data_IF_684741748772
#
_entry.id   IF_684741748772
#
_cell.length_a   1.000
_cell.length_b   1.000
_cell.length_c   1.000
_cell.angle_alpha   90.00
_cell.angle_beta   90.00
_cell.angle_gamma   90.00
#
_symmetry.space_group_name_H-M   'P 1'
#
loop_
_entity.id
_entity.type
_entity.pdbx_description
1 polymer ?
#
# COMPACT_ATOMS: atom_id res chain seq x y z
N UNK A 1 -9.13 18.45 12.10
CA UNK A 1 -9.11 17.40 13.10
C UNK A 1 -8.22 16.60 13.50
N UNK A 2 -7.69 16.18 11.80
CA UNK A 2 -6.24 15.08 12.45
C UNK A 2 -5.41 15.51 11.68
N UNK A 3 -4.95 16.98 12.24
CA UNK A 3 -4.10 17.68 11.55
C UNK A 3 -2.68 17.67 12.73
N UNK A 4 -3.32 16.86 13.67
CA UNK A 4 -2.10 16.86 14.77
C UNK A 4 -1.48 15.72 14.39
N UNK A 5 -2.15 14.13 13.58
CA UNK A 5 -1.16 13.91 13.08
C UNK A 5 -0.61 13.59 12.09
N UNK A 6 -1.35 14.46 11.01
CA UNK A 6 -0.16 14.97 9.91
C UNK A 6 0.71 15.43 9.72
N UNK A 7 0.98 16.68 10.65
CA UNK A 7 1.78 17.12 11.79
C UNK A 7 2.81 16.44 12.31
N UNK A 8 2.62 15.42 12.89
CA UNK A 8 3.48 14.55 13.75
C UNK A 8 4.29 13.47 12.47
N UNK A 9 3.51 12.71 11.29
CA UNK A 9 4.24 12.57 10.16
C UNK A 9 5.16 13.28 9.28
N UNK A 10 4.77 14.41 8.92
CA UNK A 10 5.06 15.56 7.98
C UNK A 10 6.64 16.00 8.94
N UNK A 11 6.88 15.68 10.21
CA UNK A 11 7.83 16.60 11.06
C UNK A 11 8.53 14.71 10.48
N UNK A 12 8.16 13.39 11.00
CA UNK A 12 8.78 12.58 11.08
C UNK A 12 9.78 11.90 9.71
N UNK A 13 9.10 12.49 8.62
CA UNK A 13 8.99 12.19 7.24
C UNK A 13 10.50 12.91 7.06
N UNK A 14 10.54 14.54 7.41
CA UNK A 14 11.31 15.31 6.70
C UNK A 14 12.95 14.84 7.42
N UNK A 15 12.78 14.73 9.22
CA UNK A 15 13.85 14.42 10.20
C UNK A 15 13.91 12.86 9.79
N UNK A 16 13.32 11.68 9.44
CA UNK A 16 13.91 10.56 8.99
C UNK A 16 14.33 10.66 7.63
N UNK A 17 14.41 11.95 6.47
CA UNK A 17 15.39 11.82 5.88
C UNK A 17 16.56 12.18 5.75
N UNK A 18 16.42 13.37 6.72
CA UNK A 18 17.89 14.22 7.08
C UNK A 18 19.20 12.85 7.71
N UNK A 19 18.11 12.25 8.65
CA UNK A 19 19.13 11.28 9.45
C UNK A 19 19.62 10.17 8.37
N UNK A 20 18.58 9.61 7.10
CA UNK A 20 19.04 8.93 6.16
C UNK A 20 20.37 9.26 5.18
N UNK A 21 19.98 10.67 5.00
CA UNK A 21 21.11 11.24 4.42
C UNK A 21 22.63 11.21 5.23
N UNK A 22 22.60 11.32 6.09
CA UNK A 22 23.73 11.53 7.38
C UNK A 22 24.36 10.17 7.63
N UNK A 23 23.05 9.50 7.56
CA UNK A 23 24.13 7.97 7.87
C UNK A 23 24.47 7.54 6.92
N UNK A 24 23.97 7.33 4.99
CA UNK A 24 24.34 7.11 3.97
C UNK A 24 25.72 7.83 4.02
N UNK A 25 26.05 9.42 4.31
CA UNK A 25 26.98 10.07 4.30
C UNK A 25 28.10 9.61 5.44
N UNK A 26 27.86 9.19 6.42
CA UNK A 26 28.50 8.48 7.00
C UNK A 26 29.61 6.79 6.56
N UNK A 27 28.55 6.37 6.23
CA UNK A 27 28.95 5.05 5.22
C UNK A 27 30.06 5.08 4.46
N UNK A 28 29.77 6.19 3.14
CA UNK A 28 30.69 6.82 1.60
C UNK A 28 31.92 7.24 3.16
N UNK A 29 32.01 8.36 4.00
CA UNK A 29 33.72 8.21 4.39
C UNK A 29 34.14 7.68 4.91
N UNK A 30 33.15 6.48 5.99
CA UNK A 30 34.06 5.30 6.85
C UNK A 30 34.89 4.30 5.22
N UNK A 31 33.89 3.81 4.21
CA UNK A 31 34.36 3.15 3.00
C UNK A 31 35.39 3.60 2.63
N UNK A 32 35.29 4.82 2.10
CA UNK A 32 36.24 5.66 1.23
C UNK A 32 37.31 5.69 2.53
N UNK A 33 37.71 6.30 3.55
CA UNK A 33 39.19 6.12 4.48
C UNK A 33 39.65 4.43 4.31
N UNK A 34 38.53 3.39 4.54
CA UNK A 34 39.01 2.55 4.48
C UNK A 34 39.62 1.72 3.21
N UNK A 35 39.14 2.22 2.60
CA UNK A 35 39.64 2.09 0.92
C UNK A 35 41.16 2.85 0.67
N UNK A 36 41.56 4.20 1.03
CA UNK A 36 42.59 4.66 1.50
C UNK A 36 43.73 4.30 2.12
N UNK A 37 43.31 3.34 3.38
CA UNK A 37 43.95 2.66 4.29
C UNK A 37 44.77 1.32 3.83
N UNK A 38 43.68 1.04 2.55
CA UNK A 38 44.52 -0.17 1.64
C UNK A 38 45.37 0.21 0.65
N UNK A 39 45.20 1.38 0.02
CA UNK A 39 45.89 1.61 -1.32
C UNK A 39 47.05 1.43 -1.00
N UNK A 40 47.88 1.41 -0.22
CA UNK A 40 48.82 1.58 0.43
C UNK A 40 49.79 0.07 0.85
N UNK A 41 48.53 -0.52 1.16
CA UNK A 41 49.11 -1.91 1.11
C UNK A 41 48.73 -3.19 -0.18
N UNK A 42 48.23 -2.71 -1.26
CA UNK A 42 48.10 -3.78 -2.02
C UNK A 42 48.18 -2.66 -3.36
N UNK A 43 49.05 -3.26 -3.66
CA UNK A 43 49.54 -2.81 -5.43
C UNK A 43 48.36 -2.72 -6.38
N UNK A 44 47.60 -3.24 -6.40
CA UNK A 44 46.51 -3.67 -7.16
C UNK A 44 45.47 -2.53 -6.96
N UNK A 45 45.60 -1.73 -6.01
CA UNK A 45 44.59 -0.45 -5.76
C UNK A 45 45.39 0.80 -6.04
N UNK A 46 46.78 0.49 -6.31
CA UNK A 46 47.31 1.96 -6.71
C UNK A 46 46.97 2.29 -8.41
N UNK A 47 46.52 1.31 -8.97
CA UNK A 47 45.72 1.37 -10.29
C UNK A 47 44.64 2.61 -10.86
N UNK A 48 44.90 3.62 -11.17
CA UNK A 48 43.88 4.18 -11.33
C UNK A 48 41.92 3.72 -11.38
N UNK A 49 42.48 2.86 -12.73
CA UNK A 49 41.14 2.26 -12.73
C UNK A 49 40.58 1.57 -11.65
N UNK A 50 41.12 0.40 -11.05
CA UNK A 50 40.78 -0.32 -10.10
C UNK A 50 40.40 0.59 -9.24
N UNK A 51 41.19 1.55 -8.75
CA UNK A 51 40.57 2.60 -7.07
C UNK A 51 39.24 3.19 -7.89
N UNK A 52 39.13 3.57 -9.40
CA UNK A 52 37.80 4.33 -9.67
C UNK A 52 36.46 3.64 -9.41
N UNK A 53 36.82 2.29 -9.94
CA UNK A 53 35.77 1.42 -9.54
C UNK A 53 35.22 0.63 -8.16
N UNK A 54 36.26 0.72 -7.55
CA UNK A 54 36.87 0.46 -5.80
C UNK A 54 35.25 2.19 -5.42
N UNK A 55 35.57 3.17 -5.99
CA UNK A 55 35.22 4.14 -5.45
C UNK A 55 33.71 4.52 -5.71
N UNK A 56 33.52 3.89 -7.23
CA UNK A 56 32.03 3.91 -8.11
C UNK A 56 31.20 2.60 -6.73
N UNK A 57 31.63 1.61 -6.46
CA UNK A 57 31.00 0.73 -5.55
C UNK A 57 30.77 1.21 -4.66
N UNK A 58 31.59 2.09 -3.67
CA UNK A 58 31.37 2.21 -2.59
C UNK A 58 30.03 3.58 -2.44
N UNK A 59 30.22 4.49 -3.84
CA UNK A 59 28.83 5.50 -3.96
C UNK A 59 28.03 4.66 -4.07
N UNK A 60 27.88 3.58 -5.07
CA UNK A 60 26.31 2.58 -5.07
C UNK A 60 26.42 2.14 -3.87
N UNK A 61 27.05 1.76 -2.79
CA UNK A 61 26.17 0.83 -1.59
C UNK A 61 26.03 2.09 -0.95
N UNK A 62 26.85 3.66 -0.62
CA UNK A 62 25.97 4.83 -0.05
C UNK A 62 24.68 5.01 -0.12
N UNK A 63 24.50 5.14 -1.94
CA UNK A 63 23.20 5.45 -2.12
C UNK A 63 21.95 4.25 -1.74
N UNK A 64 22.40 2.86 -2.10
CA UNK A 64 21.30 2.10 -1.70
C UNK A 64 21.24 2.02 -0.48
N UNK A 65 22.04 2.04 -0.13
CA UNK A 65 22.19 2.21 2.13
C UNK A 65 21.15 3.55 2.26
N UNK A 66 21.12 4.93 1.69
CA UNK A 66 20.26 5.96 1.57
C UNK A 66 18.61 5.24 1.63
N UNK A 67 18.83 4.66 0.18
CA UNK A 67 17.52 4.12 -0.38
C UNK A 67 16.68 3.17 0.58
N UNK A 68 17.03 2.08 1.08
CA UNK A 68 16.60 1.65 1.91
C UNK A 68 16.34 2.01 3.23
N UNK A 69 17.56 2.95 3.99
CA UNK A 69 17.22 3.56 5.24
C UNK A 69 16.04 4.24 5.43
N UNK A 70 16.03 4.82 4.38
CA UNK A 70 14.78 6.22 4.10
C UNK A 70 13.35 5.50 4.20
N UNK A 71 13.44 4.38 2.91
CA UNK A 71 12.06 3.45 3.24
C UNK A 71 11.79 3.30 4.34
N UNK A 72 12.76 2.44 5.24
CA UNK A 72 12.35 1.75 6.17
C UNK A 72 11.60 2.71 7.52
N UNK A 73 12.11 3.76 7.11
CA UNK A 73 12.07 4.95 8.01
C UNK A 73 10.56 5.57 7.68
N UNK A 74 10.36 5.81 7.07
CA UNK A 74 9.02 5.93 6.09
C UNK A 74 7.80 5.00 6.72
N UNK A 75 8.49 3.50 6.22
CA UNK A 75 7.35 2.66 6.88
C UNK A 75 6.96 2.81 8.31
N UNK A 76 8.31 3.33 9.43
CA UNK A 76 7.84 3.65 10.92
C UNK A 76 7.15 4.88 10.68
N UNK A 77 7.34 6.32 9.93
CA UNK A 77 6.10 7.26 10.29
C UNK A 77 4.83 7.35 9.75
N UNK A 78 4.60 6.21 8.57
CA UNK A 78 3.22 5.93 8.33
C UNK A 78 2.42 5.15 9.43
N UNK A 79 2.42 5.01 10.33
CA UNK A 79 1.85 4.24 12.02
C UNK A 79 1.05 5.58 12.41
N UNK A 80 1.78 6.56 11.98
CA UNK A 80 1.35 8.06 12.67
C UNK A 80 -0.06 8.45 12.07
N UNK A 81 0.04 7.89 10.73
CA UNK A 81 -1.49 8.04 10.32
C UNK A 81 -2.67 6.99 9.93
N UNK A 82 -2.02 5.69 10.79
CA UNK A 82 -3.11 4.69 10.47
C UNK A 82 -4.37 4.32 11.35
N UNK A 83 -4.16 4.93 12.52
CA UNK A 83 -5.93 5.59 13.30
C UNK A 83 -6.40 6.15 12.64
N UNK A 84 -5.97 6.99 11.89
CA UNK A 84 -6.89 7.58 10.69
C UNK A 84 -8.48 6.55 10.00
N UNK A 85 -7.18 5.80 9.51
CA UNK A 85 -8.11 4.66 9.11
C UNK A 85 -8.52 3.44 9.95
N UNK A 86 -7.75 3.23 10.95
CA UNK A 86 -8.50 2.05 11.75
C UNK A 86 -9.48 2.39 12.94
N UNK A 87 -9.23 3.88 13.27
CA UNK A 87 -9.82 3.81 14.66
C UNK A 87 -11.49 5.02 14.21
N UNK A 88 -11.13 5.64 13.09
CA UNK A 88 -11.78 7.13 12.55
C UNK A 88 -12.20 6.44 11.12
N UNK A 89 -12.07 5.37 10.68
CA UNK A 89 -12.84 4.85 9.55
C UNK A 89 -12.60 5.74 8.01
N UNK A 90 -11.51 6.19 8.37
CA UNK A 90 -11.49 7.94 7.00
C UNK A 90 -10.14 8.04 6.23
N UNK A 91 -9.96 7.16 5.61
CA UNK A 91 -9.77 6.80 4.48
C UNK A 91 -9.18 7.75 3.44
N UNK A 92 -10.53 8.88 3.64
CA UNK A 92 -10.07 10.33 2.39
C UNK A 92 -9.17 10.78 3.34
N UNK A 93 -9.31 11.11 4.20
CA UNK A 93 -8.40 12.41 4.77
C UNK A 93 -6.85 11.87 4.92
N UNK A 94 -6.88 10.40 5.46
CA UNK A 94 -5.66 9.69 5.07
C UNK A 94 -4.96 9.97 3.69
N UNK A 95 -5.77 9.60 2.65
CA UNK A 95 -5.40 9.39 1.42
C UNK A 95 -4.70 11.07 0.80
N UNK A 96 -5.83 12.20 1.83
CA UNK A 96 -5.61 13.09 1.18
C UNK A 96 -3.94 13.79 1.83
N UNK A 97 -3.77 13.55 2.48
CA UNK A 97 -2.15 13.82 3.61
C UNK A 97 -1.27 13.18 3.06
N UNK A 98 -1.55 11.67 2.38
CA UNK A 98 -0.53 11.08 1.72
C UNK A 98 -0.14 11.73 0.44
N UNK A 99 -0.74 12.24 -0.36
CA UNK A 99 -1.21 12.87 -1.65
C UNK A 99 -0.24 14.41 -1.52
N UNK A 100 -0.85 15.05 -0.45
CA UNK A 100 -0.13 16.04 -0.29
C UNK A 100 1.39 15.98 0.20
N UNK A 101 1.88 15.32 0.90
CA UNK A 101 3.02 14.49 0.89
C UNK A 101 3.98 14.14 -0.17
N UNK A 102 3.05 13.73 -1.14
CA UNK A 102 3.96 13.09 -2.50
C UNK A 102 3.99 14.20 -3.37
N UNK A 103 2.78 15.52 -3.41
CA UNK A 103 2.96 16.29 -4.15
C UNK A 103 3.99 17.60 -3.18
N UNK A 104 4.14 17.19 -2.39
CA UNK A 104 5.85 18.15 -1.81
C UNK A 104 6.66 17.89 -2.31
N UNK A 105 7.10 16.56 -2.69
CA UNK A 105 7.86 15.60 -2.92
C UNK A 105 8.04 15.45 -4.20
N UNK A 106 7.59 16.50 -5.41
CA UNK A 106 7.22 16.69 -6.82
C UNK A 106 8.50 16.62 -7.59
N UNK A 107 9.69 16.99 -6.59
CA UNK A 107 11.45 16.57 -7.45
C UNK A 107 12.18 16.13 -6.97
N UNK A 108 11.46 14.95 -5.80
CA UNK A 108 12.41 14.14 -5.05
C UNK A 108 11.68 12.71 -5.18
N UNK A 109 12.76 11.29 -5.12
CA UNK A 109 12.33 10.06 -4.96
C UNK A 109 11.70 10.02 -3.87
N UNK A 110 10.39 9.64 -4.11
CA UNK A 110 9.25 9.68 -3.32
C UNK A 110 9.10 7.60 -3.08
N UNK A 111 9.66 7.59 -1.21
CA UNK A 111 9.53 5.76 -0.88
C UNK A 111 8.75 5.14 -0.94
N UNK A 112 8.76 3.94 -1.63
CA UNK A 112 7.76 2.83 -2.15
C UNK A 112 6.54 2.76 -1.25
N UNK A 113 7.18 2.93 0.26
CA UNK A 113 6.32 2.66 1.61
C UNK A 113 5.28 3.56 0.99
N UNK A 114 5.56 4.84 1.06
CA UNK A 114 4.65 6.15 0.74
C UNK A 114 3.35 6.27 -0.22
N UNK A 115 4.17 5.14 -1.30
CA UNK A 115 3.36 4.64 -2.42
C UNK A 115 2.32 4.02 -2.25
N UNK A 116 2.77 3.04 -1.60
CA UNK A 116 2.00 2.00 -1.15
C UNK A 116 1.37 1.76 -0.06
N UNK A 117 1.08 2.67 0.91
CA UNK A 117 0.61 3.64 1.70
C UNK A 117 -1.07 4.19 1.19
N UNK A 118 -0.62 5.07 -0.04
CA UNK A 118 -1.75 5.60 -0.81
C UNK A 118 -2.47 4.78 -1.27
N UNK A 119 -2.00 3.95 -1.88
CA UNK A 119 -2.77 2.62 -3.16
C UNK A 119 -3.52 2.11 -2.42
N UNK A 120 -3.14 1.94 -0.34
CA UNK A 120 -4.20 1.38 0.45
C UNK A 120 -5.02 2.61 0.74
N UNK A 121 -5.46 3.79 0.76
CA UNK A 121 -5.78 4.98 0.94
C UNK A 121 -6.73 4.62 -0.09
N UNK A 122 -6.35 4.82 -1.32
CA UNK A 122 -7.33 4.97 -2.93
C UNK A 122 -8.47 3.41 -2.61
N UNK A 123 -8.00 2.65 -2.45
CA UNK A 123 -8.37 1.13 -2.14
C UNK A 123 -9.78 1.08 -1.57
N UNK A 124 -9.61 1.95 -0.52
CA UNK A 124 -11.02 2.27 0.69
C UNK A 124 -11.96 2.96 -0.14
N UNK A 125 -11.81 3.68 -0.79
CA UNK A 125 -12.17 4.69 -1.74
C UNK A 125 -12.44 4.19 -2.94
N UNK A 126 -12.16 2.92 -2.94
CA UNK A 126 -12.34 2.78 -4.68
C UNK A 126 -11.74 3.35 -5.84
N UNK A 127 -10.73 3.90 -5.54
CA UNK A 127 -10.56 4.70 -6.75
C UNK A 127 -9.45 4.38 -7.76
N UNK A 128 -9.90 3.48 -8.78
CA UNK A 128 -9.46 2.50 -9.51
C UNK A 128 -9.00 3.38 -10.61
N UNK A 129 -9.08 4.40 -10.74
CA UNK A 129 -8.67 5.76 -12.15
C UNK A 129 -6.93 5.80 -11.56
N UNK A 130 -7.30 6.82 -10.10
CA UNK A 130 -5.79 7.37 -9.96
C UNK A 130 -5.14 5.83 -9.41
N UNK A 131 -5.17 4.75 -8.76
CA UNK A 131 -4.45 3.69 -8.56
C UNK A 131 -3.97 3.19 -10.40
N UNK A 132 -4.76 2.81 -10.83
CA UNK A 132 -3.66 2.62 -12.37
C UNK A 132 -2.52 3.76 -12.47
N UNK A 133 -3.44 4.67 -12.86
CA UNK A 133 -2.23 6.01 -13.15
C UNK A 133 -0.48 5.53 -12.16
N UNK A 134 -0.91 5.62 -11.07
CA UNK A 134 0.20 5.04 -9.77
C UNK A 134 0.90 3.95 -10.49
N UNK A 135 0.26 2.71 -10.41
CA UNK A 135 1.00 1.54 -10.98
C UNK A 135 0.44 1.47 -12.45
N UNK A 136 0.79 2.39 -13.44
CA UNK A 136 1.54 2.06 -14.62
C UNK A 136 2.95 3.20 -14.31
N UNK A 137 2.57 4.48 -13.53
CA UNK A 137 4.09 5.34 -13.67
C UNK A 137 5.14 4.66 -12.80
N UNK A 138 4.79 3.95 -11.56
CA UNK A 138 5.61 3.56 -10.61
C UNK A 138 5.88 2.17 -10.05
N UNK A 139 4.76 1.68 -10.91
CA UNK A 139 5.04 -0.06 -10.77
C UNK A 139 6.47 -1.00 -10.77
N UNK A 140 7.15 -0.71 -10.84
CA UNK A 140 8.47 -0.87 -11.77
C UNK A 140 9.14 -0.73 -9.99
N UNK A 141 8.87 0.61 -9.20
CA UNK A 141 9.45 0.67 -8.20
C UNK A 141 8.74 0.33 -6.75
N UNK A 142 8.04 -0.43 -6.81
CA UNK A 142 6.94 -1.26 -6.09
C UNK A 142 7.08 -2.94 -6.22
N UNK A 143 7.91 -3.08 -7.29
CA UNK A 143 7.67 -4.64 -7.79
C UNK A 143 8.17 -5.57 -6.77
N UNK A 144 9.82 -5.27 -6.09
CA UNK A 144 10.27 -5.70 -4.86
C UNK A 144 9.61 -5.66 -3.57
N UNK A 145 8.65 -4.49 -3.34
CA UNK A 145 7.79 -4.18 -2.26
C UNK A 145 6.29 -4.42 -1.85
N UNK A 146 5.92 -5.26 -3.41
CA UNK A 146 4.27 -5.05 -3.82
C UNK A 146 3.80 -6.20 -3.11
N UNK A 147 3.14 -5.69 -1.64
CA UNK A 147 2.92 -6.53 -0.92
C UNK A 147 1.73 -6.50 -1.54
N UNK A 148 1.11 -7.35 -1.86
CA UNK A 148 -0.65 -8.00 -1.78
C UNK A 148 -1.46 -6.88 -2.02
N UNK A 149 -1.71 -5.56 -0.94
CA UNK A 149 -2.30 -4.42 -1.83
C UNK A 149 -2.46 -4.33 -3.23
N UNK A 150 -0.96 -3.55 -3.12
CA UNK A 150 -0.92 -3.18 -4.96
C UNK A 150 -0.68 -4.14 -5.90
N UNK A 151 -1.11 -5.69 -5.50
CA UNK A 151 -1.43 -6.58 -6.49
C UNK A 151 -2.94 -6.87 -6.59
N UNK A 152 -3.56 -6.48 -5.40
CA UNK A 152 -4.87 -6.90 -5.22
C UNK A 152 -5.76 -6.06 -6.16
N UNK A 153 -4.79 -4.56 -6.11
CA UNK A 153 -5.08 -3.39 -6.88
C UNK A 153 -4.83 -3.53 -8.66
N UNK A 154 -4.21 -4.32 -9.19
CA UNK A 154 -3.98 -4.56 -10.34
C UNK A 154 -5.27 -5.53 -10.79
N UNK A 155 -5.82 -6.32 -10.14
CA UNK A 155 -7.49 -6.68 -10.32
C UNK A 155 -8.11 -5.67 -10.46
N UNK A 156 -8.62 -4.73 -9.77
CA UNK A 156 -9.52 -3.81 -10.00
C UNK A 156 -8.94 -2.62 -10.95
N UNK A 157 -7.88 -2.69 -11.42
CA UNK A 157 -7.81 -1.54 -12.80
C UNK A 157 -7.72 -2.49 -14.04
N UNK A 158 -7.63 -3.87 -13.76
CA UNK A 158 -7.59 -4.51 -15.06
C UNK A 158 -8.63 -4.71 -15.68
N UNK A 159 -9.79 -4.25 -15.81
CA UNK A 159 -11.74 -4.68 -15.62
C UNK A 159 -11.78 -4.92 -16.73
N UNK A 160 -10.91 -5.48 -18.21
CA UNK A 160 -11.65 -6.28 -19.55
C UNK A 160 -11.00 -7.22 -19.46
N UNK A 161 -10.75 -8.29 -18.67
CA UNK A 161 -9.89 -9.79 -19.39
C UNK A 161 -10.48 -10.61 -18.32
N UNK A 162 -11.38 -11.37 -18.01
CA UNK A 162 -11.41 -12.67 -17.20
C UNK A 162 -10.00 -13.29 -17.07
N UNK A 163 -9.76 -13.32 -18.48
CA UNK A 163 -7.86 -14.27 -18.28
C UNK A 163 -7.10 -13.66 -17.87
N UNK A 164 -6.85 -12.43 -17.42
CA UNK A 164 -5.74 -11.65 -16.72
C UNK A 164 -6.22 -12.04 -14.88
N UNK A 165 -7.56 -12.07 -15.00
CA UNK A 165 -7.63 -12.17 -13.36
C UNK A 165 -7.59 -13.90 -12.70
N UNK A 166 -7.42 -14.84 -13.86
CA UNK A 166 -6.95 -16.58 -13.25
C UNK A 166 -5.75 -16.66 -13.50
N UNK A 167 -5.14 -15.65 -14.21
CA UNK A 167 -3.38 -15.52 -13.84
C UNK A 167 -2.68 -15.34 -13.13
N UNK A 168 -3.25 -14.68 -12.37
CA UNK A 168 -3.11 -13.33 -10.98
C UNK A 168 -3.19 -14.37 -9.91
N UNK A 169 -4.80 -14.83 -9.81
CA UNK A 169 -5.35 -16.08 -8.80
C UNK A 169 -4.10 -16.64 -8.61
N UNK A 170 -3.74 -17.84 -9.96
CA UNK A 170 -2.66 -18.37 -9.69
C UNK A 170 -0.98 -18.06 -9.39
N UNK A 171 -0.91 -16.57 -9.36
CA UNK A 171 0.34 -16.51 -8.99
C UNK A 171 0.16 -15.78 -7.85
N UNK A 172 -0.70 -15.28 -7.35
CA UNK A 172 -0.77 -14.74 -5.84
C UNK A 172 -1.19 -16.32 -4.92
N UNK A 173 -1.84 -17.14 -5.16
CA UNK A 173 -1.84 -18.67 -3.96
C UNK A 173 -0.40 -18.98 -3.75
N UNK A 174 0.81 -18.60 -5.12
CA UNK A 174 2.22 -19.09 -4.75
C UNK A 174 2.69 -17.78 -3.76
N UNK A 175 2.74 -16.45 -3.46
CA UNK A 175 3.02 -16.13 -2.75
C UNK A 175 2.36 -15.29 -1.51
N UNK A 176 1.14 -15.46 -1.64
CA UNK A 176 0.47 -15.16 -0.26
C UNK A 176 0.24 -16.62 0.53
N UNK A 177 0.96 -16.41 1.94
CA UNK A 177 0.87 -17.09 2.80
C UNK A 177 -0.13 -17.55 3.99
N UNK A 178 -1.14 -16.10 3.56
CA UNK A 178 -2.23 -16.37 4.27
C UNK A 178 -3.75 -16.85 3.64
N UNK A 179 -4.27 -17.90 3.77
CA UNK A 179 -5.31 -18.03 3.45
C UNK A 179 -6.73 -17.40 3.51
N UNK A 180 -6.67 -16.18 4.43
CA UNK A 180 -7.84 -15.29 4.54
C UNK A 180 -7.49 -14.02 3.27
N UNK A 181 -6.37 -13.85 3.18
CA UNK A 181 -6.10 -12.90 1.77
C UNK A 181 -6.72 -13.68 0.51
N UNK A 182 -6.21 -14.59 -0.16
CA UNK A 182 -6.53 -15.50 -0.93
C UNK A 182 -7.79 -15.60 -0.92
N UNK A 183 -8.72 -15.86 -0.09
CA UNK A 183 -10.27 -16.17 0.10
C UNK A 183 -10.71 -14.63 -0.34
N UNK A 184 -9.51 -13.70 0.14
CA UNK A 184 -10.75 -12.26 -0.23
C UNK A 184 -10.27 -11.63 -1.74
N UNK A 185 -9.24 -12.35 -2.12
CA UNK A 185 -9.38 -11.99 -3.51
C UNK A 185 -10.11 -12.90 -4.28
N UNK A 186 -10.48 -14.10 -4.33
CA UNK A 186 -11.67 -14.84 -4.66
C UNK A 186 -12.93 -14.48 -4.44
N UNK A 187 -13.09 -14.03 -3.60
CA UNK A 187 -14.67 -13.32 -3.65
C UNK A 187 -14.84 -12.01 -4.74
N UNK A 188 -13.97 -11.29 -4.64
CA UNK A 188 -13.51 -10.18 -5.64
C UNK A 188 -13.98 -11.11 -7.25
N UNK A 189 -12.92 -11.91 -7.54
CA UNK A 189 -13.11 -12.51 -8.84
C UNK A 189 -14.64 -12.90 -8.52
N UNK A 190 -15.21 -13.55 -7.99
CA UNK A 190 -16.48 -14.07 -7.66
C UNK A 190 -17.47 -12.92 -8.29
N UNK A 191 -17.20 -12.17 -7.75
CA UNK A 191 -18.35 -10.61 -8.03
C UNK A 191 -17.81 -10.04 -9.28
N UNK A 192 -16.91 -10.02 -9.77
CA UNK A 192 -16.82 -10.07 -11.03
C UNK A 192 -16.99 -10.57 -12.05
N UNK A 193 -17.38 -12.22 -11.66
CA UNK A 193 -18.01 -13.35 -12.65
C UNK A 193 -19.40 -13.31 -12.96
N UNK A 194 -20.04 -12.43 -11.96
CA UNK A 194 -21.69 -12.22 -11.15
C UNK A 194 -21.62 -14.07 -10.36
N UNK A 195 -21.07 -14.74 -9.85
CA UNK A 195 -20.85 -15.81 -9.22
C UNK A 195 -21.50 -15.28 -7.57
N UNK A 196 -22.59 -14.53 -7.41
CA UNK A 196 -22.98 -13.70 -5.96
C UNK A 196 -22.94 -15.26 -5.16
N UNK A 197 -23.38 -16.01 -5.47
CA UNK A 197 -23.58 -17.31 -4.51
C UNK A 197 -22.52 -17.72 -3.80
N UNK A 198 -21.38 -17.92 -4.95
CA UNK A 198 -20.23 -18.62 -4.33
C UNK A 198 -19.37 -17.38 -3.54
N UNK A 199 -19.48 -15.81 -4.08
CA UNK A 199 -18.98 -15.11 -3.12
C UNK A 199 -19.57 -14.88 -2.13
N UNK A 200 -20.80 -15.01 -1.32
CA UNK A 200 -21.85 -15.34 -0.46
C UNK A 200 -21.27 -16.04 0.75
N UNK A 201 -20.52 -17.47 0.00
CA UNK A 201 -20.00 -18.47 1.19
C UNK A 201 -18.90 -18.05 1.50
N UNK A 202 -17.80 -17.60 0.39
CA UNK A 202 -16.35 -17.40 0.78
C UNK A 202 -16.69 -15.71 1.89
N UNK A 203 -17.75 -15.00 1.78
CA UNK A 203 -17.41 -14.05 2.92
C UNK A 203 -17.79 -14.21 4.56
N UNK A 204 -18.98 -15.32 4.07
CA UNK A 204 -19.00 -15.99 5.27
C UNK A 204 -18.03 -16.49 6.08
N UNK A 205 -16.71 -17.40 5.02
CA UNK A 205 -15.70 -17.81 5.70
C UNK A 205 -14.77 -17.28 6.22
N UNK A 206 -14.49 -16.09 5.96
CA UNK A 206 -13.77 -15.08 5.64
C UNK A 206 -13.66 -13.80 7.10
N UNK A 207 -15.20 -14.11 7.36
CA UNK A 207 -15.20 -13.08 8.39
C UNK A 207 -15.12 -13.17 9.39
N UNK A 208 -14.21 -12.24 10.20
CA UNK A 208 -13.13 -12.24 11.78
C UNK A 208 -14.03 -10.93 12.71
N UNK A 209 -14.80 -11.63 13.53
CA UNK A 209 -15.25 -10.35 14.25
C UNK A 209 -13.97 -9.71 15.18
N UNK A 210 -12.91 -9.94 15.20
CA UNK A 210 -11.48 -9.52 15.79
C UNK A 210 -10.82 -8.40 14.24
N UNK A 211 -11.36 -8.65 13.38
CA UNK A 211 -10.69 -7.81 13.10
C UNK A 211 -10.95 -6.06 12.77
N UNK A 212 -10.44 -5.18 12.80
CA UNK A 212 -10.75 -3.91 12.56
C UNK A 212 -11.41 -3.29 11.93
N UNK A 213 -12.12 -2.02 12.33
CA UNK A 213 -13.38 -1.57 12.31
C UNK A 213 -13.46 -1.67 10.62
N UNK A 214 -12.42 -1.17 9.92
CA UNK A 214 -12.63 -0.08 8.62
C UNK A 214 -12.62 -1.61 7.81
N UNK A 215 -11.92 -2.85 7.91
CA UNK A 215 -12.52 -4.08 7.56
C UNK A 215 -13.38 -4.40 7.82
N UNK A 216 -14.65 -4.21 8.63
CA UNK A 216 -15.65 -4.94 8.83
C UNK A 216 -16.37 -4.03 8.01
N UNK A 217 -16.27 -2.71 7.91
CA UNK A 217 -17.06 -1.80 7.45
C UNK A 217 -17.24 -2.21 6.12
N UNK A 218 -15.72 -2.54 5.08
CA UNK A 218 -15.56 -3.22 3.88
C UNK A 218 -16.27 -4.50 3.74
N UNK A 219 -16.35 -5.68 4.61
CA UNK A 219 -17.04 -6.57 4.31
C UNK A 219 -18.63 -6.72 4.75
N UNK A 220 -19.06 -5.63 5.25
CA UNK A 220 -20.16 -5.77 5.41
C UNK A 220 -20.96 -4.61 4.07
N UNK A 221 -19.96 -4.01 3.57
CA UNK A 221 -20.24 -3.45 2.22
C UNK A 221 -20.66 -4.39 1.80
N UNK A 222 -19.78 -5.07 1.13
CA UNK A 222 -19.16 -6.07 0.45
C UNK A 222 -20.39 -7.49 0.26
N UNK A 223 -20.88 -7.95 2.14
CA UNK A 223 -21.86 -8.76 1.80
C UNK A 223 -23.54 -7.91 1.35
N UNK A 224 -23.48 -6.79 1.63
CA UNK A 224 -24.81 -6.08 1.63
C UNK A 224 -25.02 -6.16 -0.33
N UNK A 225 -23.90 -5.76 -1.05
CA UNK A 225 -23.93 -5.82 -2.68
C UNK A 225 -24.35 -7.16 -2.83
N UNK A 226 -23.43 -8.55 -2.17
CA UNK A 226 -23.71 -9.60 -3.17
C UNK A 226 -25.13 -9.65 -2.73
N UNK A 227 -25.98 -9.97 -1.51
CA UNK A 227 -27.35 -10.02 -0.93
C UNK A 227 -28.19 -9.11 -1.52
N UNK A 228 -27.84 -8.25 -2.15
CA UNK A 228 -28.70 -7.16 -3.37
C UNK A 228 -28.67 -7.90 -4.48
N UNK A 229 -27.65 -8.08 -5.06
CA UNK A 229 -27.37 -8.86 -6.79
C UNK A 229 -28.38 -10.40 -6.13
N UNK A 230 -28.14 -10.95 -5.43
CA UNK A 230 -28.57 -12.21 -5.07
C UNK A 230 -30.79 -12.02 -4.91
N UNK A 231 -31.07 -10.79 -5.08
CA UNK A 231 -32.37 -9.98 -4.40
C UNK A 231 -32.94 -10.88 -3.07
N UNK A 232 -31.62 -11.16 -2.36
CA UNK A 232 -32.20 -11.30 -0.70
C UNK A 232 -32.20 -9.14 0.08
N UNK A 233 -33.14 -8.98 -0.17
CA UNK A 233 -33.04 -7.20 0.08
C UNK A 233 -33.10 -7.57 1.86
N UNK A 234 -33.64 -8.00 2.35
CA UNK A 234 -33.82 -8.30 3.60
C UNK A 234 -32.87 -8.63 4.61
N UNK A 235 -32.15 -9.98 4.19
CA UNK A 235 -31.07 -10.40 4.67
C UNK A 235 -29.88 -9.00 4.49
N UNK A 236 -29.87 -8.27 3.31
CA UNK A 236 -28.60 -6.92 3.09
C UNK A 236 -28.70 -6.02 3.93
N UNK A 237 -30.20 -5.92 4.40
CA UNK A 237 -30.49 -4.69 5.74
C UNK A 237 -29.84 -4.46 6.60
N UNK A 238 -29.60 -5.41 7.48
CA UNK A 238 -28.31 -5.02 8.35
C UNK A 238 -27.45 -5.09 8.45
N UNK A 239 -26.59 -5.42 6.97
CA UNK A 239 -25.49 -5.20 6.96
C UNK A 239 -25.05 -3.55 6.62
N UNK A 240 -26.37 -3.00 5.64
CA UNK A 240 -26.30 -1.71 4.94
C UNK A 240 -26.53 -0.80 6.06
N UNK A 241 -27.34 -1.28 7.58
CA UNK A 241 -27.01 -0.36 8.91
C UNK A 241 -25.72 -0.43 8.95
N UNK A 242 -24.96 -1.39 9.40
CA UNK A 242 -23.41 -1.27 9.60
C UNK A 242 -22.64 -0.51 9.81
N UNK A 243 -22.71 -0.27 8.08
CA UNK A 243 -21.82 0.30 7.35
C UNK A 243 -22.42 2.07 7.28
N UNK A 244 -23.53 2.67 7.55
CA UNK A 244 -23.73 3.67 8.08
C UNK A 244 -23.90 4.35 9.11
N UNK A 245 -24.11 3.03 10.26
CA UNK A 245 -23.57 3.37 11.76
C UNK A 245 -22.14 3.86 12.09
N UNK A 246 -21.27 3.55 10.79
CA UNK A 246 -19.67 3.20 11.70
C UNK A 246 -19.02 3.47 10.34
N UNK A 247 -19.32 4.10 9.39
CA UNK A 247 -18.65 4.54 8.13
C UNK A 247 -18.37 5.98 8.30
N UNK A 248 -17.34 6.23 8.21
CA UNK A 248 -17.12 7.52 8.48
C UNK A 248 -16.88 8.35 7.02
N UNK A 249 -16.01 7.61 6.08
CA UNK A 249 -16.24 8.51 4.53
C UNK A 249 -17.27 8.80 4.42
N UNK A 250 -17.48 9.84 2.87
CA UNK A 250 -18.49 9.84 2.15
C UNK A 250 -18.53 8.64 1.40
N UNK A 251 -17.69 7.77 0.56
CA UNK A 251 -18.16 6.62 0.03
C UNK A 251 -18.66 5.47 0.55
N UNK A 252 -17.94 4.81 1.40
CA UNK A 252 -18.96 3.63 2.50
C UNK A 252 -20.45 4.17 2.54
N UNK A 253 -20.22 5.52 3.20
CA UNK A 253 -21.87 5.88 3.33
C UNK A 253 -22.90 6.47 1.85
N UNK A 254 -22.41 6.57 1.33
CA UNK A 254 -22.95 7.53 -0.20
C UNK A 254 -23.46 5.92 -0.50
N UNK A 255 -22.37 4.75 -0.51
CA UNK A 255 -22.69 3.48 -1.28
C UNK A 255 -23.77 2.44 -0.62
N UNK A 256 -23.89 2.68 0.88
CA UNK A 256 -24.51 2.44 1.44
C UNK A 256 -25.96 2.49 0.91
N UNK A 257 -26.04 3.97 1.21
CA UNK A 257 -27.36 4.73 1.02
C UNK A 257 -27.95 4.54 -0.19
N UNK A 258 -27.15 4.30 -1.66
CA UNK A 258 -27.19 3.81 -2.89
C UNK A 258 -28.58 2.60 -2.58
N UNK A 259 -27.64 1.42 -1.81
CA UNK A 259 -27.76 0.17 -1.55
C UNK A 259 -29.24 0.17 -0.67
N UNK A 260 -29.08 1.36 -0.28
CA UNK A 260 -30.51 1.11 0.82
C UNK A 260 -31.75 1.29 -0.24
N UNK A 261 -31.49 1.95 -0.91
CA UNK A 261 -32.75 2.35 -2.62
C UNK A 261 -33.47 1.21 -3.31
N UNK A 262 -32.70 0.48 -3.00
CA UNK A 262 -33.11 -1.30 -3.37
C UNK A 262 -33.69 -2.25 -2.68
#
# INVERSE_FOLDING_TARGET
MYDSYFYRFRRKYSQNRLLSITVSFSVFISLYILLNGFVNKFKILSNAWVYFLMLLLIFIISVAAYLYLFDFRIKRALIELEDIIYDYVDPLAFTEYLEATINYSKNRKVSPSLWLSYLKGLSYLDDKKKMREILENHGSILEGNLQIEAYNFNLLSHYNQKQEFEKYLSNMEKVLKSEKQVKLIKIKGCMLNDEYQRANQLLDEVFDEDDDLISKVSWHLQKATVLIKMNQKDAARPHIQFVLDNGNTSYYVSEAKYLSQY
#
